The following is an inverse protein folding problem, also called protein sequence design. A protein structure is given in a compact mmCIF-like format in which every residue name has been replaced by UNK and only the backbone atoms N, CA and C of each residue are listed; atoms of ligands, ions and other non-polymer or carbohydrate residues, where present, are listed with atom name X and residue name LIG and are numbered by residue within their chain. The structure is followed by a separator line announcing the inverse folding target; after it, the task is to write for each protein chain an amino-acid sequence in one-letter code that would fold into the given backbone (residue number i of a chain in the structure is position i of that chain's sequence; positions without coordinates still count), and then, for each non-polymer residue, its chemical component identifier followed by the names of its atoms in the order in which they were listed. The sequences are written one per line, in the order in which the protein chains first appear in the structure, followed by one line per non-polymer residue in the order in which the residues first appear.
data_IF_138770354634
#
_entry.id   IF_138770354634
#
_cell.length_a   1.000
_cell.length_b   1.000
_cell.length_c   1.000
_cell.angle_alpha   90.00
_cell.angle_beta   90.00
_cell.angle_gamma   90.00
#
_symmetry.space_group_name_H-M   'P 1'
#
loop_
_entity.id
_entity.type
_entity.pdbx_description
1 polymer ?
#
# COMPACT_ATOMS: atom_id res chain seq x y z
N UNK A 1 42.41 -28.48 -3.50
CA UNK A 1 41.59 -29.24 -4.90
C UNK A 1 40.18 -28.42 -4.78
N UNK A 2 40.31 -27.66 -5.02
CA UNK A 2 38.84 -27.06 -4.88
C UNK A 2 38.38 -27.05 -6.16
N UNK A 3 36.84 -27.66 -6.45
CA UNK A 3 35.81 -27.58 -7.11
C UNK A 3 35.00 -26.76 -7.31
N UNK A 4 35.11 -25.51 -8.42
CA UNK A 4 34.42 -24.47 -8.64
C UNK A 4 32.39 -25.20 -8.68
N UNK A 5 31.87 -24.50 -8.32
CA UNK A 5 30.45 -24.63 -8.38
C UNK A 5 29.89 -23.02 -8.42
N UNK A 6 29.97 -22.23 -9.59
CA UNK A 6 29.88 -21.02 -9.78
C UNK A 6 29.32 -20.84 -11.25
N UNK A 7 28.05 -22.00 -11.65
CA UNK A 7 27.41 -22.45 -12.89
C UNK A 7 25.88 -21.69 -12.84
N UNK A 8 25.58 -20.99 -12.26
CA UNK A 8 23.77 -20.65 -12.02
C UNK A 8 22.96 -19.38 -11.86
N UNK A 9 23.71 -18.22 -11.48
CA UNK A 9 23.93 -17.21 -12.30
C UNK A 9 24.17 -15.83 -12.63
N UNK A 10 24.14 -16.38 -14.23
CA UNK A 10 24.50 -15.85 -15.52
C UNK A 10 23.62 -15.62 -16.60
N UNK A 11 22.20 -16.56 -16.09
CA UNK A 11 21.06 -16.56 -16.96
C UNK A 11 19.87 -15.79 -16.93
N UNK A 12 20.16 -14.66 -15.69
CA UNK A 12 19.04 -14.16 -15.17
C UNK A 12 19.32 -12.37 -15.43
N UNK A 13 19.90 -12.12 -15.71
CA UNK A 13 20.31 -10.46 -16.77
C UNK A 13 20.62 -10.77 -17.96
N UNK A 14 20.49 -11.40 -18.91
CA UNK A 14 20.14 -11.50 -19.73
C UNK A 14 18.83 -11.23 -20.28
N UNK A 15 17.77 -11.58 -19.75
CA UNK A 15 16.67 -11.99 -19.64
C UNK A 15 15.18 -10.76 -19.49
N UNK A 16 16.67 -9.84 -18.56
CA UNK A 16 15.76 -8.47 -18.79
C UNK A 16 16.38 -7.13 -19.67
N UNK A 17 17.38 -7.21 -20.16
CA UNK A 17 18.46 -6.82 -20.86
C UNK A 17 17.59 -7.19 -22.51
N UNK A 18 16.95 -8.42 -22.91
CA UNK A 18 16.50 -8.77 -23.92
C UNK A 18 15.32 -8.16 -24.05
N UNK A 19 14.65 -8.02 -23.16
CA UNK A 19 13.17 -7.39 -22.72
C UNK A 19 13.16 -5.97 -23.02
N UNK A 20 14.55 -5.49 -22.50
CA UNK A 20 14.42 -3.65 -22.82
C UNK A 20 14.91 -3.56 -24.34
N UNK A 21 15.02 -4.45 -25.01
CA UNK A 21 15.36 -4.21 -26.88
C UNK A 21 14.04 -4.17 -27.75
N UNK A 22 12.51 -4.61 -26.64
CA UNK A 22 11.27 -5.03 -27.86
C UNK A 22 10.45 -4.09 -27.21
N UNK A 23 10.66 -2.94 -26.60
CA UNK A 23 9.51 -1.84 -26.34
C UNK A 23 9.35 -0.66 -26.88
N UNK A 24 10.52 -0.50 -27.96
CA UNK A 24 10.28 0.87 -29.02
C UNK A 24 8.95 0.63 -30.25
N UNK A 25 8.83 -0.50 -30.41
CA UNK A 25 7.82 -0.89 -31.40
C UNK A 25 6.45 -1.33 -30.70
N UNK A 26 5.89 -1.64 -29.93
CA UNK A 26 4.08 -1.31 -29.57
C UNK A 26 3.49 -0.02 -30.11
N UNK A 27 2.89 -0.13 -30.88
CA UNK A 27 1.86 0.80 -31.76
C UNK A 27 0.73 0.58 -30.55
N UNK A 28 0.65 1.14 -29.91
CA UNK A 28 -0.38 1.36 -28.89
C UNK A 28 -1.95 2.00 -29.74
N UNK A 29 -2.59 0.35 -29.32
CA UNK A 29 -4.30 0.98 -30.12
C UNK A 29 -5.08 1.67 -29.56
N UNK A 30 -5.15 2.11 -28.32
CA UNK A 30 -6.06 2.84 -27.27
C UNK A 30 -5.36 3.76 -26.21
N UNK A 31 -5.39 5.16 -26.56
CA UNK A 31 -4.53 5.89 -25.36
C UNK A 31 -5.82 6.89 -24.94
N UNK A 32 -5.66 6.99 -23.30
CA UNK A 32 -6.80 7.46 -22.64
C UNK A 32 -6.50 8.09 -21.30
N UNK A 33 -7.16 8.66 -20.39
CA UNK A 33 -7.46 9.10 -19.71
C UNK A 33 -8.25 9.03 -18.51
N UNK A 34 -8.74 7.99 -17.71
CA UNK A 34 -9.47 7.99 -17.07
C UNK A 34 -9.48 8.67 -15.28
N UNK A 35 -10.74 9.72 -15.03
CA UNK A 35 -10.27 10.31 -13.82
C UNK A 35 -11.00 9.20 -13.11
N UNK A 36 -10.32 9.07 -12.00
CA UNK A 36 -10.60 8.30 -10.54
C UNK A 36 -10.29 9.00 -9.52
N UNK A 37 -11.70 8.98 -8.45
CA UNK A 37 -11.57 9.97 -7.16
C UNK A 37 -11.33 10.93 -7.56
N UNK A 38 -11.28 11.98 -8.59
CA UNK A 38 -10.64 13.26 -9.08
C UNK A 38 -9.45 13.56 -9.42
N UNK A 39 -8.77 11.85 -9.48
CA UNK A 39 -7.21 12.43 -9.84
C UNK A 39 -7.47 11.75 -11.41
N UNK A 40 -6.42 11.98 -11.99
CA UNK A 40 -6.15 11.57 -14.03
C UNK A 40 -5.09 10.40 -13.71
N UNK A 41 -5.41 9.22 -13.98
CA UNK A 41 -4.80 8.30 -14.64
C UNK A 41 -5.06 8.14 -16.04
N UNK A 42 -3.38 8.34 -16.41
CA UNK A 42 -2.90 8.27 -17.95
C UNK A 42 -3.26 6.63 -18.33
N UNK A 43 -3.29 6.43 -19.43
CA UNK A 43 -2.89 4.82 -19.88
C UNK A 43 -2.88 4.95 -21.19
N UNK A 44 -1.93 3.74 -21.70
CA UNK A 44 -1.67 3.19 -23.42
C UNK A 44 -1.77 2.07 -23.02
N UNK A 45 -2.41 1.36 -23.84
CA UNK A 45 -2.52 0.06 -24.20
C UNK A 45 -2.68 -0.44 -25.52
N UNK A 46 -1.39 -1.61 -26.14
CA UNK A 46 -1.37 -2.10 -26.82
C UNK A 46 -1.90 -3.31 -27.28
N UNK A 47 -2.50 -3.46 -28.79
CA UNK A 47 -3.38 -4.93 -28.85
C UNK A 47 -4.78 -4.71 -27.92
N UNK A 48 -5.33 -3.70 -27.17
CA UNK A 48 -6.54 -3.92 -26.27
C UNK A 48 -7.22 -2.59 -26.29
N UNK A 49 -8.11 -2.72 -25.08
CA UNK A 49 -9.03 -1.73 -25.14
C UNK A 49 -8.46 -1.14 -23.52
N UNK A 50 -8.64 -0.42 -22.83
CA UNK A 50 -9.17 -0.28 -21.30
C UNK A 50 -10.84 0.08 -21.25
N UNK A 51 -11.46 -0.41 -20.50
CA UNK A 51 -13.11 -0.68 -20.30
C UNK A 51 -13.47 0.65 -19.47
N UNK A 52 -12.65 -0.10 -17.78
CA UNK A 52 -12.79 1.24 -16.64
C UNK A 52 -11.67 1.34 -16.00
N UNK A 53 -11.29 2.22 -15.29
CA UNK A 53 -10.33 2.17 -13.68
C UNK A 53 -11.04 2.57 -12.51
N UNK A 54 -11.02 1.85 -11.51
CA UNK A 54 -11.54 1.66 -10.34
C UNK A 54 -10.54 1.61 -9.41
N UNK A 55 -10.75 2.72 -8.22
CA UNK A 55 -10.12 2.53 -6.79
C UNK A 55 -10.52 1.76 -6.04
N UNK A 56 -10.14 0.48 -5.38
CA UNK A 56 -10.36 -0.27 -4.39
C UNK A 56 -9.60 -0.02 -2.91
N UNK A 57 -10.02 0.85 -2.37
CA UNK A 57 -9.34 1.75 -0.88
C UNK A 57 -9.47 0.80 -0.11
N UNK A 58 -10.39 -0.59 0.14
CA UNK A 58 -10.27 -1.30 1.04
C UNK A 58 -9.13 -2.59 0.81
N UNK A 59 -8.67 -2.10 -0.14
CA UNK A 59 -7.78 -2.96 -0.95
C UNK A 59 -6.29 -2.48 -1.14
N UNK A 60 -6.15 -1.39 -0.73
CA UNK A 60 -5.36 -0.19 -1.38
C UNK A 60 -4.52 -0.71 -3.10
N UNK A 61 -5.77 -1.00 -3.68
CA UNK A 61 -6.23 -1.70 -4.98
C UNK A 61 -6.61 -0.34 -6.39
N UNK A 62 -5.76 -0.29 -7.46
CA UNK A 62 -6.23 0.49 -8.85
C UNK A 62 -6.87 -1.04 -9.39
N UNK A 63 -8.31 -1.29 -9.61
CA UNK A 63 -8.70 -2.05 -10.16
C UNK A 63 -8.50 -1.83 -12.26
N UNK A 64 -7.91 -2.01 -12.99
CA UNK A 64 -8.42 -2.00 -14.16
C UNK A 64 -9.01 -3.05 -14.68
N UNK A 65 -9.95 -2.89 -15.93
CA UNK A 65 -10.88 -3.99 -16.47
C UNK A 65 -10.20 -3.32 -18.04
N UNK A 66 -10.20 -4.91 -18.80
CA UNK A 66 -9.77 -4.37 -20.20
C UNK A 66 -10.16 -5.49 -21.20
N UNK A 67 -10.20 -5.19 -22.54
CA UNK A 67 -10.45 -6.42 -23.80
C UNK A 67 -9.20 -6.62 -24.38
N UNK A 68 -8.48 -7.60 -24.36
CA UNK A 68 -7.87 -7.99 -25.28
C UNK A 68 -7.85 -8.36 -26.52
N UNK A 69 -6.84 -8.13 -27.81
CA UNK A 69 -7.51 -8.94 -28.96
C UNK A 69 -6.23 -9.40 -29.02
N UNK A 70 -5.03 -9.35 -28.39
CA UNK A 70 -3.41 -10.04 -28.75
C UNK A 70 -2.22 -10.00 -27.40
N UNK A 71 -1.97 -10.51 -27.34
CA UNK A 71 -0.60 -10.35 -25.96
C UNK A 71 -0.10 -8.76 -26.39
N UNK A 72 -0.28 -8.25 -25.78
CA UNK A 72 0.38 -6.98 -24.99
C UNK A 72 0.44 -6.05 -23.83
N UNK A 73 0.93 -4.70 -23.86
CA UNK A 73 1.12 -4.05 -22.50
C UNK A 73 0.61 -3.19 -22.49
N UNK A 74 0.16 -2.89 -20.94
CA UNK A 74 -0.42 -1.67 -20.71
C UNK A 74 0.70 -0.70 -19.82
N UNK A 75 1.00 0.57 -20.50
CA UNK A 75 1.40 1.80 -19.77
C UNK A 75 0.59 2.31 -19.11
N UNK A 76 0.57 2.93 -18.01
CA UNK A 76 -0.45 3.23 -17.11
C UNK A 76 0.35 3.97 -16.00
N UNK A 77 0.29 5.50 -15.68
CA UNK A 77 0.76 6.34 -15.12
C UNK A 77 -0.19 6.85 -13.78
N UNK A 78 0.36 6.48 -12.68
CA UNK A 78 -0.68 6.44 -11.48
C UNK A 78 -0.36 7.88 -10.99
N UNK A 79 -1.11 8.31 -10.46
CA UNK A 79 -0.75 9.88 -9.47
C UNK A 79 -0.46 9.26 -8.40
N UNK A 80 0.74 9.64 -7.65
CA UNK A 80 1.13 8.96 -6.47
C UNK A 80 -0.15 9.55 -5.23
N UNK A 81 -0.82 10.67 -5.14
CA UNK A 81 -2.08 10.91 -4.65
C UNK A 81 -2.86 9.65 -4.53
N UNK A 82 -3.42 9.04 -5.19
CA UNK A 82 -4.35 8.73 -5.80
C UNK A 82 -4.05 7.18 -5.20
N UNK A 83 -3.05 6.42 -5.67
CA UNK A 83 -2.03 5.19 -4.99
C UNK A 83 -0.72 5.48 -5.49
N UNK A 84 -0.08 4.77 -4.27
CA UNK A 84 1.42 4.61 -4.15
C UNK A 84 1.69 3.39 -3.39
N UNK A 85 2.71 2.67 -3.30
CA UNK A 85 3.61 1.88 -3.05
C UNK A 85 4.78 2.61 -2.44
N UNK A 86 4.97 2.49 -0.46
CA UNK A 86 6.42 3.08 -0.23
C UNK A 86 6.46 2.04 0.70
N UNK A 87 7.38 1.93 1.52
CA UNK A 87 7.66 1.63 2.62
C UNK A 87 8.38 2.43 3.47
N UNK A 88 8.03 2.97 4.28
CA UNK A 88 8.70 4.43 5.59
C UNK A 88 8.61 5.47 4.50
N UNK A 89 10.10 6.17 4.41
CA UNK A 89 9.92 7.41 3.35
C UNK A 89 10.11 7.19 2.15
N UNK A 90 10.55 5.60 1.94
CA UNK A 90 11.13 5.48 0.35
C UNK A 90 9.80 4.85 -0.31
N UNK A 91 9.85 5.06 -1.89
CA UNK A 91 9.11 3.99 -2.71
C UNK A 91 9.57 2.42 -2.37
N UNK A 92 8.51 1.69 -2.65
CA UNK A 92 8.55 0.29 -2.50
C UNK A 92 8.11 -0.39 -4.08
N UNK A 93 7.79 -1.51 -4.41
CA UNK A 93 6.96 -2.03 -5.77
C UNK A 93 5.43 -2.19 -5.45
N UNK A 94 4.89 -1.91 -6.44
CA UNK A 94 3.95 -2.61 -6.12
C UNK A 94 3.38 -3.86 -6.30
N UNK A 95 2.48 -4.43 -5.77
CA UNK A 95 2.14 -6.12 -6.17
C UNK A 95 1.15 -5.90 -7.55
N UNK A 96 1.81 -6.63 -8.21
CA UNK A 96 0.54 -6.70 -9.86
C UNK A 96 0.21 -7.74 -10.11
N UNK A 97 -1.26 -7.98 -10.50
CA UNK A 97 -1.73 -9.45 -10.37
C UNK A 97 -2.57 -9.04 -12.25
N UNK A 98 -1.95 -10.01 -13.01
CA UNK A 98 -3.41 -10.23 -14.24
C UNK A 98 -4.08 -11.20 -14.29
N UNK A 99 -4.93 -11.31 -14.63
CA UNK A 99 -6.04 -12.05 -14.48
C UNK A 99 -5.79 -13.28 -12.99
N UNK A 100 -5.16 -12.20 -12.04
CA UNK A 100 -5.29 -13.40 -10.78
C UNK A 100 -3.83 -13.82 -10.52
N UNK A 101 -2.70 -13.83 -11.43
CA UNK A 101 -1.67 -14.10 -11.79
C UNK A 101 -0.71 -12.88 -11.41
N UNK A 102 0.43 -13.14 -10.14
CA UNK A 102 1.26 -12.64 -9.86
C UNK A 102 2.18 -12.19 -11.36
N UNK A 103 2.50 -11.14 -11.68
CA UNK A 103 3.55 -10.55 -13.31
C UNK A 103 4.40 -9.02 -12.53
N UNK A 104 5.29 -9.67 -13.31
CA UNK A 104 6.21 -8.19 -13.22
C UNK A 104 6.13 -7.66 -14.38
N UNK A 105 6.43 -6.36 -13.43
CA UNK A 105 6.06 -4.57 -14.68
C UNK A 105 7.85 -3.84 -14.68
N UNK A 106 7.69 -3.25 -15.42
CA UNK A 106 8.50 -2.41 -15.72
C UNK A 106 8.65 -0.55 -15.09
N UNK A 107 8.96 -0.45 -14.22
CA UNK A 107 8.52 0.73 -13.86
C UNK A 107 9.66 2.15 -15.05
N UNK A 108 8.84 2.60 -15.71
CA UNK A 108 9.51 3.16 -16.69
C UNK A 108 10.11 5.03 -16.14
N UNK A 109 8.97 5.29 -15.16
CA UNK A 109 9.16 6.64 -14.79
C UNK A 109 8.56 6.54 -13.71
N UNK A 110 9.45 7.65 -12.72
CA UNK A 110 9.03 7.63 -11.11
C UNK A 110 9.65 9.32 -10.56
N UNK A 111 8.44 10.20 -10.06
CA UNK A 111 8.95 11.32 -10.14
C UNK A 111 7.83 11.39 -8.84
N UNK A 112 7.96 12.96 -8.29
CA UNK A 112 7.25 13.23 -6.81
C UNK A 112 5.90 12.97 -7.11
N UNK A 113 5.17 13.55 -8.69
CA UNK A 113 3.73 13.15 -8.70
C UNK A 113 3.16 12.16 -9.06
N UNK A 114 3.89 11.37 -9.59
CA UNK A 114 3.39 9.84 -9.99
C UNK A 114 4.30 8.77 -10.32
N UNK A 115 4.14 7.54 -10.44
CA UNK A 115 4.69 6.50 -11.30
C UNK A 115 4.03 6.34 -12.16
N UNK A 116 4.80 5.34 -13.19
CA UNK A 116 4.71 4.93 -14.61
C UNK A 116 4.98 3.26 -14.80
N UNK A 117 3.64 2.47 -14.84
CA UNK A 117 3.93 1.22 -14.96
C UNK A 117 3.91 0.66 -16.43
N UNK A 118 4.43 0.15 -16.58
CA UNK A 118 4.63 -0.89 -17.81
C UNK A 118 4.20 -2.63 -17.84
N UNK A 119 2.83 -3.24 -17.78
CA UNK A 119 2.86 -4.41 -17.65
C UNK A 119 2.20 -5.04 -18.73
N UNK A 120 2.94 -6.19 -18.71
CA UNK A 120 2.61 -7.37 -20.26
C UNK A 120 1.59 -8.03 -19.55
N UNK A 121 0.77 -8.38 -21.12
CA UNK A 121 -0.61 -9.14 -20.52
C UNK A 121 -0.70 -10.37 -21.83
N UNK A 122 -1.46 -11.55 -21.74
CA UNK A 122 -1.89 -12.09 -22.66
C UNK A 122 -3.20 -12.17 -23.39
N UNK A 123 -3.37 -12.76 -24.62
CA UNK A 123 -4.46 -12.23 -25.19
C UNK A 123 -5.58 -13.28 -24.34
N UNK A 124 -6.74 -12.51 -24.01
CA UNK A 124 -8.05 -13.57 -23.19
C UNK A 124 -7.80 -12.59 -21.95
N UNK A 125 -6.60 -12.36 -21.41
CA UNK A 125 -6.74 -11.28 -19.76
C UNK A 125 -7.57 -9.96 -19.78
N UNK A 126 -8.38 -10.02 -18.79
CA UNK A 126 -9.45 -9.45 -18.55
C UNK A 126 -9.28 -8.36 -17.88
N UNK A 127 -8.14 -8.55 -16.76
CA UNK A 127 -8.40 -7.77 -15.41
C UNK A 127 -6.44 -7.42 -15.11
N UNK A 128 -6.42 -6.10 -14.69
CA UNK A 128 -5.43 -6.05 -13.78
C UNK A 128 -5.06 -5.47 -12.50
N UNK A 129 -4.86 -5.90 -11.71
CA UNK A 129 -5.06 -5.29 -10.16
C UNK A 129 -3.49 -4.64 -9.72
N UNK A 130 -3.39 -3.34 -9.45
CA UNK A 130 -2.31 -2.74 -9.31
C UNK A 130 -2.64 -2.92 -7.20
N UNK A 131 -1.67 -3.64 -6.72
CA UNK A 131 -1.65 -3.15 -5.38
C UNK A 131 -0.42 -2.83 -4.70
N UNK A 132 -0.94 -1.55 -3.48
CA UNK A 132 -0.14 -0.65 -3.36
C UNK A 132 -0.04 -0.57 -1.92
N UNK A 133 0.67 0.30 -1.15
CA UNK A 133 0.78 0.16 0.52
C UNK A 133 0.03 1.52 0.99
N UNK A 134 -0.77 2.66 0.37
CA UNK A 134 -1.33 4.16 0.12
C UNK A 134 -2.17 4.50 -0.57
N UNK A 135 -3.82 4.67 -0.29
CA UNK A 135 -4.39 5.17 -1.45
C UNK A 135 -5.00 6.48 -1.10
N UNK A 136 -5.08 7.67 -1.58
CA UNK A 136 -6.21 8.89 -1.58
C UNK A 136 -7.78 7.67 -1.41
N UNK A 137 -8.44 7.60 -0.16
CA UNK A 137 -9.66 7.47 -0.37
C UNK A 137 -10.65 8.53 -0.23
N UNK A 138 -11.09 9.15 -1.19
CA UNK A 138 -12.15 10.30 -0.26
C UNK A 138 -12.93 10.33 -0.13
N UNK A 139 -13.95 9.01 0.32
CA UNK A 139 -14.67 8.41 1.50
C UNK A 139 -13.80 8.03 2.54
N UNK A 140 -12.86 7.63 2.83
CA UNK A 140 -12.18 7.85 4.05
C UNK A 140 -11.98 9.55 4.16
N UNK A 141 -12.37 10.41 4.80
CA UNK A 141 -11.72 11.55 5.85
C UNK A 141 -10.72 11.89 5.88
N UNK A 142 -9.60 12.31 4.79
CA UNK A 142 -7.75 12.30 4.94
C UNK A 142 -8.32 13.06 6.90
N UNK A 143 -8.12 11.94 7.32
CA UNK A 143 -8.37 12.29 8.67
C UNK A 143 -6.96 12.65 9.42
N UNK A 144 -6.74 14.14 8.74
CA UNK A 144 -5.67 14.77 9.92
C UNK A 144 -5.98 14.60 11.53
N UNK A 145 -5.49 13.44 11.70
CA UNK A 145 -5.35 12.89 12.66
C UNK A 145 -4.32 13.71 13.46
N UNK A 146 -5.04 14.70 13.88
CA UNK A 146 -3.81 15.99 15.08
C UNK A 146 -4.53 15.20 16.62
N UNK A 147 -3.74 14.07 16.45
CA UNK A 147 -4.00 13.90 18.24
C UNK A 147 -3.41 14.78 18.78
N UNK A 148 -3.81 15.26 19.89
CA UNK A 148 -3.61 16.49 20.95
C UNK A 148 -2.39 15.87 21.46
N UNK A 149 -1.12 17.07 21.37
CA UNK A 149 0.03 16.14 22.31
C UNK A 149 -0.08 15.72 23.10
N UNK A 150 -1.26 16.44 23.95
CA UNK A 150 -1.35 15.38 25.37
C UNK A 150 -1.77 14.00 25.77
N UNK A 151 -2.32 13.42 24.52
CA UNK A 151 -2.42 11.85 24.23
C UNK A 151 -0.71 11.58 24.26
N UNK A 152 -0.10 11.82 23.45
CA UNK A 152 1.50 11.11 23.32
C UNK A 152 2.33 11.15 24.79
N UNK A 153 2.21 11.70 25.69
CA UNK A 153 2.42 11.98 27.01
C UNK A 153 2.05 10.76 27.66
N UNK A 154 0.63 9.85 27.23
CA UNK A 154 0.43 8.77 28.17
C UNK A 154 0.82 7.83 26.80
N UNK A 155 1.35 7.66 25.83
CA UNK A 155 2.31 6.41 25.22
C UNK A 155 3.73 6.85 25.81
N UNK A 156 4.06 7.82 26.35
CA UNK A 156 5.37 7.87 27.14
C UNK A 156 5.18 7.05 28.14
N UNK A 157 3.96 7.61 29.00
CA UNK A 157 4.58 6.79 30.71
C UNK A 157 4.31 5.70 30.53
N UNK A 158 3.52 4.80 29.64
CA UNK A 158 3.10 3.15 29.12
C UNK A 158 4.29 2.80 28.56
N UNK A 159 5.20 3.55 27.69
CA UNK A 159 6.10 2.78 27.26
C UNK A 159 7.63 2.38 28.06
N UNK A 160 7.64 3.99 29.54
CA UNK A 160 8.31 3.78 30.68
C UNK A 160 7.89 3.22 31.42
N UNK A 161 6.81 1.93 31.22
CA UNK A 161 6.23 1.57 32.53
C UNK A 161 5.94 2.09 33.78
N UNK A 162 5.32 3.42 33.53
CA UNK A 162 4.83 4.33 34.53
C UNK A 162 3.44 4.16 34.78
N UNK A 163 2.53 3.87 33.24
CA UNK A 163 1.38 3.16 33.82
C UNK A 163 0.97 1.92 32.90
N UNK A 164 0.08 1.18 33.59
CA UNK A 164 0.02 -0.12 33.44
C UNK A 164 -0.73 -0.21 31.72
N UNK A 165 -0.68 -1.30 31.52
CA UNK A 165 -1.25 -1.96 29.87
C UNK A 165 -3.65 -1.87 30.02
N UNK A 166 -3.88 -1.83 31.15
CA UNK A 166 -5.04 -1.26 31.47
C UNK A 166 -5.51 0.08 31.66
N UNK A 167 -4.34 0.44 32.11
CA UNK A 167 -4.71 1.99 31.72
C UNK A 167 -4.24 2.77 30.43
N UNK A 168 -3.67 2.11 29.95
CA UNK A 168 -3.39 2.73 28.25
C UNK A 168 -4.27 2.58 27.31
N UNK A 169 -4.98 0.98 27.72
CA UNK A 169 -6.31 0.63 26.83
C UNK A 169 -7.25 1.49 27.22
N UNK A 170 -7.84 1.43 28.34
CA UNK A 170 -8.84 2.50 28.64
C UNK A 170 -8.12 3.93 28.42
N UNK A 171 -7.44 4.93 27.84
CA UNK A 171 -6.95 5.99 27.57
C UNK A 171 -7.17 5.64 25.72
N UNK A 172 -6.73 4.38 24.87
CA UNK A 172 -7.46 4.14 23.72
C UNK A 172 -8.61 4.36 23.32
N UNK A 173 -9.31 3.82 24.65
CA UNK A 173 -11.11 3.18 24.50
C UNK A 173 -11.79 4.68 24.52
N UNK A 174 -11.12 5.71 25.46
CA UNK A 174 -11.62 6.98 25.28
C UNK A 174 -11.89 7.81 24.54
N UNK A 175 -10.42 7.63 23.70
CA UNK A 175 -10.26 8.80 22.58
C UNK A 175 -10.54 8.07 21.48
N UNK A 176 -11.48 6.83 20.86
CA UNK A 176 -12.05 6.18 20.24
C UNK A 176 -13.35 6.78 20.35
N UNK A 177 -13.96 6.22 21.92
CA UNK A 177 -15.29 6.48 22.13
C UNK A 177 -15.80 8.52 22.14
N UNK A 178 -14.74 9.40 22.26
CA UNK A 178 -14.71 10.77 22.21
C UNK A 178 -14.97 11.29 20.34
N UNK A 179 -14.48 10.31 20.12
CA UNK A 179 -13.95 10.50 18.61
C UNK A 179 -12.58 11.10 18.62
N UNK A 180 -12.09 11.35 19.54
CA UNK A 180 -10.60 12.20 19.38
C UNK A 180 -9.54 11.38 18.62
N UNK A 181 -9.64 10.14 18.37
CA UNK A 181 -8.94 9.00 17.74
C UNK A 181 -10.11 8.31 16.58
N UNK A 182 -9.82 8.59 15.16
CA UNK A 182 -9.99 7.52 14.60
C UNK A 182 -9.78 6.29 13.99
N UNK A 183 -9.90 5.17 14.41
CA UNK A 183 -9.91 3.45 13.84
C UNK A 183 -10.48 3.25 12.86
N UNK A 184 -10.40 2.93 11.83
CA UNK A 184 -11.04 2.26 11.04
C UNK A 184 -11.88 1.12 11.37
N UNK A 185 -13.14 0.25 10.91
CA UNK A 185 -13.74 -0.49 11.18
C UNK A 185 -13.42 -1.52 11.87
N UNK A 186 -13.08 -1.80 12.68
CA UNK A 186 -12.41 -2.68 13.81
C UNK A 186 -14.05 -3.32 14.88
N UNK A 187 -13.90 -4.80 15.09
CA UNK A 187 -14.53 -5.59 15.90
C UNK A 187 -14.90 -5.14 17.16
N UNK A 188 -15.21 -4.53 18.28
CA UNK A 188 -14.97 -3.88 19.49
C UNK A 188 -15.34 -5.26 20.27
N UNK A 189 -14.48 -5.31 21.54
CA UNK A 189 -14.62 -6.51 22.32
C UNK A 189 -15.51 -6.27 23.74
N UNK A 190 -14.73 -6.99 24.58
CA UNK A 190 -14.77 -7.15 26.30
C UNK A 190 -13.05 -6.29 26.41
N UNK A 191 -13.05 -5.53 26.95
CA UNK A 191 -11.51 -5.29 27.23
C UNK A 191 -10.88 -6.18 28.34
N UNK A 192 -9.80 -6.47 27.48
CA UNK A 192 -8.80 -7.49 28.35
C UNK A 192 -7.08 -7.15 28.06
N UNK A 193 -6.17 -7.21 28.87
CA UNK A 193 -4.77 -7.14 28.75
C UNK A 193 -3.94 -8.33 28.48
N UNK A 194 -4.59 -9.41 28.33
CA UNK A 194 -3.86 -10.70 28.00
C UNK A 194 -3.33 -10.68 26.86
N UNK A 195 -1.98 -10.53 26.51
CA UNK A 195 -1.33 -10.54 25.57
C UNK A 195 -0.33 -9.44 24.63
N UNK A 196 -0.72 -8.21 25.48
CA UNK A 196 0.01 -7.25 24.47
C UNK A 196 1.31 -7.66 24.85
N UNK A 197 2.50 -7.76 23.52
CA UNK A 197 4.07 -7.89 23.51
C UNK A 197 4.61 -6.53 24.12
N UNK A 198 5.47 -6.87 24.89
CA UNK A 198 6.65 -5.73 25.26
C UNK A 198 6.86 -5.00 23.83
N UNK A 199 6.99 -5.51 22.73
CA UNK A 199 7.57 -4.57 21.32
C UNK A 199 6.50 -3.67 20.93
N UNK A 200 5.43 -3.42 21.38
CA UNK A 200 4.51 -2.50 21.11
C UNK A 200 4.68 -1.38 21.83
N UNK A 201 4.86 -1.43 23.16
CA UNK A 201 5.39 -0.69 24.29
C UNK A 201 6.57 0.67 23.37
N UNK A 202 7.78 -0.19 22.54
CA UNK A 202 8.65 0.75 22.20
C UNK A 202 7.92 1.67 21.22
N UNK A 203 7.13 0.83 20.25
CA UNK A 203 6.31 1.75 19.48
C UNK A 203 5.59 2.83 19.61
N UNK A 204 4.93 2.62 21.05
CA UNK A 204 4.21 3.65 21.96
C UNK A 204 5.28 4.79 22.13
N UNK A 205 6.72 4.29 22.51
CA UNK A 205 7.41 5.43 22.74
C UNK A 205 8.28 5.93 21.78
N UNK A 206 8.10 5.46 20.37
CA UNK A 206 8.64 6.40 19.82
C UNK A 206 7.67 7.20 18.88
N UNK A 207 6.23 7.33 19.21
CA UNK A 207 5.14 8.06 19.03
C UNK A 207 5.30 9.18 19.84
N UNK A 208 5.36 8.82 21.18
CA UNK A 208 5.32 9.72 22.17
C UNK A 208 6.89 10.45 21.87
N UNK A 209 8.08 10.10 21.40
CA UNK A 209 9.06 11.27 20.96
C UNK A 209 8.80 11.85 19.49
N UNK A 210 8.14 11.58 19.05
CA UNK A 210 7.85 12.37 17.62
C UNK A 210 8.22 11.41 16.16
N UNK A 211 9.11 10.33 16.87
CA UNK A 211 10.03 9.21 15.54
C UNK A 211 8.93 8.79 14.83
N UNK A 212 8.11 8.66 15.31
CA UNK A 212 6.69 7.97 14.39
C UNK A 212 5.23 9.09 13.93
N UNK A 213 4.59 9.12 13.34
CA UNK A 213 3.63 9.95 13.29
C UNK A 213 2.23 9.37 13.64
N UNK A 214 1.15 10.51 13.74
CA UNK A 214 0.05 10.05 14.61
C UNK A 214 -0.66 8.59 13.37
N UNK A 215 -0.34 8.50 12.07
CA UNK A 215 -1.08 8.11 11.41
C UNK A 215 0.08 6.35 11.00
N UNK A 216 0.53 6.51 11.84
CA UNK A 216 1.42 5.52 11.57
C UNK A 216 1.37 4.80 12.97
N UNK A 217 1.42 5.54 14.48
CA UNK A 217 0.46 4.81 15.48
C UNK A 217 -0.65 4.59 15.29
N UNK A 218 -1.81 5.46 14.89
CA UNK A 218 -3.19 4.66 14.63
C UNK A 218 -3.22 3.56 13.94
N UNK A 219 -2.62 3.38 12.97
CA UNK A 219 -2.50 1.77 11.91
C UNK A 219 -2.39 0.60 12.98
N UNK A 220 -1.13 0.83 13.49
CA UNK A 220 -0.61 0.02 14.74
C UNK A 220 -1.28 -0.33 15.17
N UNK A 221 -2.24 0.75 16.37
CA UNK A 221 -3.15 0.17 17.13
C UNK A 221 -4.49 -0.21 16.51
N UNK A 222 -4.89 0.01 15.15
CA UNK A 222 -5.90 -0.65 14.51
C UNK A 222 -5.15 -2.63 13.91
N UNK A 223 -4.10 -2.41 13.59
CA UNK A 223 -3.40 -3.70 13.63
C UNK A 223 -3.83 -4.65 14.99
N UNK A 224 -3.51 -4.37 16.14
CA UNK A 224 -3.46 -4.69 17.52
C UNK A 224 -5.16 -5.50 17.89
N UNK A 225 -6.34 -4.54 17.16
CA UNK A 225 -7.23 -4.70 17.48
C UNK A 225 -7.69 -6.11 16.87
N UNK A 226 -7.56 -5.58 15.20
CA UNK A 226 -7.59 -6.36 14.17
C UNK A 226 -7.24 -8.13 14.11
N UNK A 227 -6.16 -7.98 14.92
CA UNK A 227 -5.19 -9.40 15.12
C UNK A 227 -6.03 -10.22 16.54
N UNK A 228 -6.60 -9.30 17.12
CA UNK A 228 -7.15 -9.44 19.11
C UNK A 228 -6.23 -9.77 19.93
N UNK A 229 -4.90 -9.29 19.47
CA UNK A 229 -4.01 -8.49 20.63
C UNK A 229 -4.14 -7.92 21.52
N UNK A 230 -5.05 -7.14 21.21
CA UNK A 230 -5.89 -5.65 22.24
C UNK A 230 -7.40 -5.51 21.94
N UNK A 231 -8.03 -5.74 23.00
CA UNK A 231 -9.39 -5.25 23.35
C UNK A 231 -9.85 -3.76 23.63
N UNK A 232 -10.69 -3.63 22.57
CA UNK A 232 -11.91 -2.04 22.99
C UNK A 232 -12.79 -2.64 23.21
#
# INVERSE_FOLDING_TARGET
MIRNNSFLFVVFILFSIFLIYQFDNYSFADTGMISVDSHNVKYDVSNGKIESIFLDPDFFELLVTMNTSADGVVKITIPRDLLDAKFELTDDMFFVLVDGFETEYVESESNANSRTLMIPYFNGDSTIEIIGTNVSNPFIPQIDVKIPDWIKNTAGWWSNDQIKDIEFVSAIQYLIKEEIMTIPPTSSGISSTEGIPNWIKNTAGWWADGLIEDIEFVSGIQYLITNGIMHI
#
